data_IF_909372976949
#
_entry.id   IF_909372976949
#
_cell.length_a   1.000
_cell.length_b   1.000
_cell.length_c   1.000
_cell.angle_alpha   90.00
_cell.angle_beta   90.00
_cell.angle_gamma   90.00
#
_symmetry.space_group_name_H-M   'P 1'
#
loop_
_entity.id
_entity.type
_entity.pdbx_description
1 polymer ?
#
# COMPACT_ATOMS: atom_id res chain seq x y z
N UNK A 1 27.99 23.24 5.86
CA UNK A 1 27.22 22.55 4.96
C UNK A 1 26.72 23.03 3.81
N UNK A 2 27.11 22.59 2.62
CA UNK A 2 26.78 23.67 1.38
C UNK A 2 25.14 23.44 1.41
N UNK A 3 23.86 24.31 1.14
CA UNK A 3 22.71 24.45 1.41
C UNK A 3 22.28 23.76 -0.28
N UNK A 4 22.26 22.96 -0.43
CA UNK A 4 21.68 22.30 -1.52
C UNK A 4 20.54 22.47 -2.11
N UNK A 5 19.73 22.75 -2.97
CA UNK A 5 18.70 23.08 -3.23
C UNK A 5 17.84 21.55 -3.04
N UNK A 6 16.30 21.56 -3.12
CA UNK A 6 15.69 19.83 -2.26
C UNK A 6 15.88 19.13 -3.69
N UNK A 7 16.61 19.27 -5.08
CA UNK A 7 16.87 18.23 -6.24
C UNK A 7 17.96 17.96 -6.38
N UNK A 8 18.94 18.62 -5.47
CA UNK A 8 20.34 18.41 -5.50
C UNK A 8 21.30 17.52 -5.16
N UNK A 9 21.68 16.30 -5.45
CA UNK A 9 22.78 15.66 -5.29
C UNK A 9 24.22 15.93 -5.11
N UNK A 10 23.95 15.15 -3.39
CA UNK A 10 25.44 16.00 -3.38
C UNK A 10 27.23 15.77 -4.21
N UNK A 11 27.75 16.59 -4.10
CA UNK A 11 28.62 16.50 -5.27
C UNK A 11 29.67 15.29 -4.06
N UNK A 12 30.18 14.04 -4.29
CA UNK A 12 31.06 13.19 -4.09
C UNK A 12 32.06 12.85 -5.23
N UNK A 13 33.35 12.97 -4.95
CA UNK A 13 34.60 12.92 -5.69
C UNK A 13 34.39 11.66 -5.79
N UNK A 14 34.46 10.75 -7.27
CA UNK A 14 34.72 9.63 -7.24
C UNK A 14 35.89 9.12 -6.54
N UNK A 15 35.33 8.13 -6.00
CA UNK A 15 36.56 7.41 -5.34
C UNK A 15 37.40 6.81 -6.24
N UNK A 16 38.90 6.90 -6.72
CA UNK A 16 39.80 6.37 -7.89
C UNK A 16 39.76 4.93 -7.09
N UNK A 17 39.23 3.78 -8.01
CA UNK A 17 39.67 2.49 -8.25
C UNK A 17 41.41 2.59 -8.13
N UNK A 18 42.27 2.72 -6.85
CA UNK A 18 43.16 2.08 -6.50
C UNK A 18 43.53 0.84 -7.08
N UNK A 19 44.14 0.97 -7.84
CA UNK A 19 44.49 -0.55 -8.87
C UNK A 19 45.47 -0.76 -7.27
N UNK A 20 44.91 -1.79 -7.01
CA UNK A 20 46.14 -2.90 -6.23
C UNK A 20 47.39 -2.98 -7.21
N UNK A 21 48.96 -2.47 -5.80
CA UNK A 21 50.05 -2.70 -6.27
C UNK A 21 50.21 -4.13 -6.54
N UNK A 22 50.91 -4.88 -7.97
CA UNK A 22 50.90 -5.87 -7.77
C UNK A 22 52.55 -5.79 -7.04
N UNK A 23 52.65 -6.97 -6.18
CA UNK A 23 53.93 -7.71 -5.82
C UNK A 23 55.11 -6.82 -5.30
N UNK A 24 55.21 -7.02 -3.91
CA UNK A 24 56.63 -7.20 -3.22
C UNK A 24 56.30 -7.78 -1.99
N UNK A 25 57.19 -8.85 -1.54
CA UNK A 25 57.97 -9.37 -0.40
C UNK A 25 59.01 -8.63 0.04
N UNK A 26 58.01 -8.62 1.56
CA UNK A 26 59.75 -8.68 2.52
C UNK A 26 59.24 -8.98 3.91
N UNK A 27 60.26 -9.12 4.77
CA UNK A 27 60.00 -9.64 6.08
C UNK A 27 59.91 -8.52 7.62
N UNK A 28 59.55 -8.61 8.40
CA UNK A 28 59.83 -8.35 10.01
C UNK A 28 59.75 -7.14 9.95
N UNK A 29 58.70 -7.04 11.61
CA UNK A 29 59.51 -6.50 12.56
C UNK A 29 58.71 -5.13 13.15
N UNK A 30 57.63 -5.36 14.21
CA UNK A 30 57.43 -4.58 15.35
C UNK A 30 57.55 -2.93 15.39
N UNK A 31 55.91 -2.59 15.66
CA UNK A 31 55.72 -1.23 16.41
C UNK A 31 54.24 -1.02 16.43
N UNK A 32 54.29 -1.31 18.00
CA UNK A 32 52.57 -1.47 18.40
C UNK A 32 52.11 0.57 18.30
N UNK A 33 50.80 0.48 18.10
CA UNK A 33 49.70 1.54 18.70
C UNK A 33 47.86 0.74 17.63
N UNK A 34 46.96 0.64 18.74
CA UNK A 34 45.87 0.92 18.82
C UNK A 34 44.96 0.84 17.63
N UNK A 35 44.05 -0.30 17.88
CA UNK A 35 42.70 -0.03 16.89
C UNK A 35 41.92 -1.56 16.92
N UNK A 36 40.61 -1.31 17.48
CA UNK A 36 39.57 -2.12 17.52
C UNK A 36 39.24 -3.45 16.42
N UNK A 37 39.27 -4.34 16.94
CA UNK A 37 39.05 -6.10 15.76
C UNK A 37 37.45 -5.60 16.05
N UNK A 38 37.23 -5.49 14.56
CA UNK A 38 35.94 -5.60 13.57
C UNK A 38 36.03 -7.13 13.02
N UNK A 39 35.67 -8.14 13.34
CA UNK A 39 35.37 -10.14 12.92
C UNK A 39 34.82 -9.29 11.38
N UNK A 40 35.41 -9.82 10.25
CA UNK A 40 35.12 -10.11 9.26
C UNK A 40 33.93 -11.00 8.97
N UNK A 41 32.62 -10.68 8.45
CA UNK A 41 31.53 -11.37 8.17
C UNK A 41 31.77 -12.88 7.70
N UNK A 42 31.39 -13.67 7.89
CA UNK A 42 31.11 -15.23 7.09
C UNK A 42 30.46 -15.18 5.73
N UNK A 43 31.36 -15.51 5.01
CA UNK A 43 31.01 -15.46 3.30
C UNK A 43 29.36 -16.47 2.73
N UNK A 44 28.63 -15.98 3.68
CA UNK A 44 27.16 -16.85 3.07
C UNK A 44 26.16 -15.54 3.50
N UNK A 45 26.13 -14.60 2.61
CA UNK A 45 25.60 -13.54 2.52
C UNK A 45 25.11 -12.99 1.01
N UNK A 46 25.84 -13.53 0.13
CA UNK A 46 25.59 -13.56 -1.63
C UNK A 46 25.32 -14.59 -2.06
N UNK A 47 23.62 -13.61 -2.26
CA UNK A 47 22.59 -13.76 -3.09
C UNK A 47 22.88 -13.55 -4.28
N UNK A 48 22.71 -15.03 -5.24
CA UNK A 48 23.33 -14.48 -6.79
C UNK A 48 22.49 -13.51 -7.74
N UNK A 49 23.49 -12.57 -7.94
CA UNK A 49 22.76 -11.49 -8.37
C UNK A 49 22.28 -11.90 -10.19
N UNK A 50 20.86 -11.96 -10.04
CA UNK A 50 20.21 -11.56 -11.38
C UNK A 50 20.50 -10.76 -12.71
N UNK A 51 21.72 -11.31 -13.33
CA UNK A 51 21.96 -10.31 -14.53
C UNK A 51 21.38 -10.71 -15.77
N UNK A 52 20.81 -10.27 -16.25
CA UNK A 52 20.22 -10.62 -17.68
C UNK A 52 21.67 -10.57 -19.17
N UNK A 53 21.29 -11.30 -19.87
CA UNK A 53 22.25 -11.88 -20.70
C UNK A 53 22.63 -10.60 -21.49
N UNK A 54 23.73 -9.52 -21.84
CA UNK A 54 24.52 -8.65 -22.68
C UNK A 54 23.80 -8.61 -23.65
N UNK A 55 23.06 -7.44 -24.33
CA UNK A 55 22.91 -6.94 -25.67
C UNK A 55 24.04 -6.97 -26.18
N UNK A 56 24.38 -7.14 -27.72
CA UNK A 56 25.60 -7.05 -28.16
C UNK A 56 25.52 -5.68 -28.81
N UNK A 57 27.16 -4.84 -28.85
CA UNK A 57 27.36 -4.26 -29.28
C UNK A 57 27.02 -2.86 -29.75
N UNK A 58 26.89 -1.53 -29.76
CA UNK A 58 26.46 -0.52 -29.99
C UNK A 58 27.52 0.55 -28.99
N UNK A 59 28.61 0.89 -30.16
CA UNK A 59 29.21 2.39 -29.81
C UNK A 59 28.54 3.71 -29.74
N UNK A 60 28.45 4.44 -28.05
CA UNK A 60 27.59 5.30 -28.00
C UNK A 60 29.27 6.45 -28.16
N UNK A 61 28.97 7.52 -28.98
CA UNK A 61 29.21 8.85 -28.97
C UNK A 61 28.87 9.27 -28.07
N UNK A 62 29.66 10.14 -27.09
CA UNK A 62 29.02 10.57 -25.46
C UNK A 62 28.81 12.10 -25.89
N UNK A 63 29.05 12.84 -26.92
CA UNK A 63 28.64 14.10 -27.42
C UNK A 63 27.00 14.41 -27.70
N UNK A 64 26.18 13.71 -27.46
CA UNK A 64 24.64 14.05 -28.03
C UNK A 64 23.38 14.15 -26.63
N UNK A 65 22.90 14.58 -26.39
CA UNK A 65 21.67 14.62 -25.41
C UNK A 65 20.66 13.78 -26.26
N UNK A 66 20.60 12.55 -24.87
CA UNK A 66 20.36 11.63 -24.37
C UNK A 66 18.59 11.27 -25.01
N UNK A 67 18.25 12.37 -24.55
CA UNK A 67 16.80 13.03 -25.02
C UNK A 67 16.16 12.58 -26.62
N UNK A 68 17.61 13.04 -27.35
CA UNK A 68 17.21 12.83 -29.11
C UNK A 68 17.42 11.74 -29.22
N UNK A 69 18.15 11.19 -29.03
CA UNK A 69 18.53 9.95 -29.19
C UNK A 69 16.93 9.11 -29.25
N UNK A 70 16.71 9.27 -28.42
CA UNK A 70 15.31 8.80 -28.17
C UNK A 70 14.00 8.49 -28.70
N UNK A 71 13.95 10.07 -29.06
CA UNK A 71 12.47 10.63 -29.67
C UNK A 71 13.16 10.13 -31.85
N UNK A 72 14.31 9.89 -31.89
CA UNK A 72 14.81 9.62 -33.40
C UNK A 72 14.10 7.82 -33.74
N UNK A 73 14.40 7.03 -32.62
CA UNK A 73 14.36 5.89 -32.96
C UNK A 73 12.84 5.02 -32.13
N UNK A 74 11.87 6.72 -31.57
CA UNK A 74 10.53 6.12 -31.46
C UNK A 74 9.75 7.23 -32.72
N UNK A 75 9.89 7.41 -33.35
CA UNK A 75 8.84 8.18 -34.59
C UNK A 75 8.94 7.41 -35.82
N UNK A 76 9.75 6.06 -35.81
CA UNK A 76 9.41 5.49 -36.59
C UNK A 76 8.56 4.15 -36.29
N UNK A 77 8.26 3.72 -35.29
CA UNK A 77 7.36 3.17 -34.35
C UNK A 77 5.93 3.45 -34.03
N UNK A 78 5.48 4.65 -33.77
CA UNK A 78 4.68 5.46 -33.39
C UNK A 78 3.57 5.70 -34.83
N UNK A 79 2.73 4.94 -35.33
CA UNK A 79 1.89 4.59 -36.24
C UNK A 79 1.15 3.35 -35.92
N UNK A 80 -0.46 3.87 -35.61
CA UNK A 80 -1.26 2.82 -35.30
C UNK A 80 -1.33 1.67 -34.28
N UNK A 81 -2.11 2.13 -33.06
CA UNK A 81 -2.90 1.77 -32.31
C UNK A 81 -3.43 2.88 -30.89
N UNK A 82 -4.71 3.38 -31.46
CA UNK A 82 -5.03 3.88 -30.72
C UNK A 82 -5.88 3.24 -29.37
N UNK A 83 -4.82 2.93 -28.36
CA UNK A 83 -5.78 1.92 -27.22
C UNK A 83 -6.80 3.05 -27.17
N UNK A 84 -8.02 1.87 -27.12
CA UNK A 84 -9.51 2.17 -26.32
C UNK A 84 -9.24 1.53 -24.72
N UNK A 85 -9.52 2.73 -24.09
CA UNK A 85 -9.54 2.35 -22.99
C UNK A 85 -10.19 1.48 -21.81
N UNK A 86 -9.05 -0.18 -22.00
CA UNK A 86 -9.07 -1.36 -21.42
C UNK A 86 -9.51 -1.33 -20.14
N UNK A 87 -10.58 -1.90 -19.74
CA UNK A 87 -11.24 -2.03 -18.36
C UNK A 87 -10.30 -2.45 -17.16
N UNK A 88 -10.65 -2.21 -16.10
CA UNK A 88 -9.54 -3.20 -15.28
C UNK A 88 -9.29 -4.44 -15.43
N UNK A 89 -8.06 -5.59 -15.53
CA UNK A 89 -7.85 -7.05 -15.63
C UNK A 89 -8.50 -7.29 -14.25
N UNK A 90 -9.64 -8.11 -14.82
CA UNK A 90 -10.10 -9.08 -13.52
C UNK A 90 -9.64 -10.18 -13.94
N UNK A 91 -9.09 -11.37 -12.45
CA UNK A 91 -8.90 -12.68 -12.44
C UNK A 91 -10.18 -13.39 -12.86
N UNK A 92 -9.86 -14.16 -13.89
CA UNK A 92 -10.81 -15.08 -13.68
C UNK A 92 -11.80 -15.89 -12.67
N UNK A 93 -11.12 -16.00 -11.57
CA UNK A 93 -11.37 -16.96 -10.61
C UNK A 93 -10.39 -15.90 -9.35
N UNK A 94 -10.80 -15.59 -8.63
CA UNK A 94 -10.14 -15.30 -6.81
C UNK A 94 -9.21 -15.96 -6.08
N UNK A 95 -8.19 -15.21 -5.74
CA UNK A 95 -7.32 -16.26 -5.14
C UNK A 95 -7.69 -16.73 -3.82
N UNK A 96 -7.07 -17.57 -3.18
CA UNK A 96 -6.86 -18.43 -2.30
C UNK A 96 -6.14 -17.47 -1.02
N UNK A 97 -7.12 -16.82 -0.16
CA UNK A 97 -6.17 -15.78 1.16
C UNK A 97 -6.87 -16.89 2.13
N UNK A 98 -5.42 -16.45 3.55
CA UNK A 98 -6.10 -17.16 4.44
C UNK A 98 -5.16 -16.17 5.65
N UNK A 99 -6.53 -15.78 6.90
CA UNK A 99 -6.02 -14.73 7.50
C UNK A 99 -4.85 -15.61 8.59
N UNK A 100 -3.35 -14.98 8.73
CA UNK A 100 -2.47 -16.22 9.29
C UNK A 100 -2.86 -15.41 10.84
N UNK A 101 -2.63 -14.38 11.07
CA UNK A 101 -2.66 -13.30 12.79
C UNK A 101 -3.49 -12.37 12.82
N UNK A 102 -4.11 -12.48 13.88
CA UNK A 102 -4.77 -11.10 14.04
C UNK A 102 -3.80 -10.38 15.75
N UNK A 103 -4.26 -9.01 15.56
CA UNK A 103 -3.43 -8.51 16.99
C UNK A 103 -4.33 -6.97 16.63
N UNK A 104 -4.81 -6.69 18.37
CA UNK A 104 -5.19 -5.30 18.49
C UNK A 104 -3.87 -4.20 18.30
N UNK A 105 -4.36 -3.46 17.82
CA UNK A 105 -3.51 -2.08 17.93
C UNK A 105 -3.87 -0.83 18.76
N UNK A 106 -3.01 -0.80 19.66
CA UNK A 106 -4.01 0.54 20.75
C UNK A 106 -3.71 1.98 19.87
N UNK A 107 -4.58 2.92 19.34
CA UNK A 107 -4.47 4.44 19.15
C UNK A 107 -4.49 5.00 19.56
N UNK A 108 -3.82 6.47 19.12
CA UNK A 108 -3.74 7.25 19.78
C UNK A 108 -5.12 8.30 20.33
N UNK A 109 -5.93 8.18 19.66
CA UNK A 109 -7.41 8.58 19.63
C UNK A 109 -8.28 7.09 20.13
N UNK A 110 -7.71 6.30 21.21
CA UNK A 110 -8.73 5.65 21.69
C UNK A 110 -9.54 4.34 20.91
N UNK A 111 -9.63 4.70 19.68
CA UNK A 111 -10.05 3.43 18.62
C UNK A 111 -9.57 2.36 18.28
N UNK A 112 -10.82 1.37 18.58
CA UNK A 112 -10.40 0.08 18.74
C UNK A 112 -9.99 -0.30 17.25
N UNK A 113 -8.67 -0.71 16.78
CA UNK A 113 -8.29 -1.13 15.68
C UNK A 113 -7.35 -2.32 15.83
N UNK A 114 -7.39 -3.05 14.64
CA UNK A 114 -6.82 -4.61 14.52
C UNK A 114 -6.33 -4.45 13.20
N UNK A 115 -5.46 -5.24 13.50
CA UNK A 115 -4.35 -5.62 12.25
C UNK A 115 -4.52 -7.07 12.11
N UNK A 116 -5.24 -7.30 10.60
CA UNK A 116 -4.92 -9.03 10.03
C UNK A 116 -4.31 -9.28 9.24
N UNK A 117 -3.00 -10.23 9.38
CA UNK A 117 -2.24 -10.80 8.50
C UNK A 117 -2.63 -11.73 7.71
N UNK A 118 -2.84 -11.36 6.21
CA UNK A 118 -2.99 -12.64 5.18
C UNK A 118 -2.39 -13.08 4.39
N UNK A 119 -2.13 -14.36 3.63
CA UNK A 119 -1.41 -15.29 3.34
C UNK A 119 -2.11 -15.48 2.04
N UNK A 120 -1.44 -15.50 0.80
CA UNK A 120 -1.97 -15.89 -0.61
C UNK A 120 -1.46 -16.62 -1.54
N UNK A 121 -1.84 -17.41 -2.32
CA UNK A 121 -1.76 -18.63 -3.60
C UNK A 121 -1.31 -17.77 -5.20
N UNK A 122 -1.48 -16.16 -4.84
CA UNK A 122 -0.89 -15.40 -6.50
C UNK A 122 -0.16 -14.73 -6.24
N UNK A 123 0.74 -13.89 -5.13
CA UNK A 123 1.99 -13.42 -5.12
C UNK A 123 2.86 -13.51 -4.03
N UNK A 124 2.36 -14.23 -3.24
CA UNK A 124 3.33 -14.69 -1.96
C UNK A 124 3.74 -13.72 -1.27
N UNK A 125 3.01 -12.95 -0.98
CA UNK A 125 3.68 -11.64 -0.24
C UNK A 125 2.32 -11.70 0.96
N UNK A 126 2.97 -11.01 2.05
CA UNK A 126 1.56 -11.07 2.87
C UNK A 126 0.98 -9.61 2.61
N UNK A 127 -0.12 -9.63 2.78
CA UNK A 127 -0.99 -8.00 3.12
C UNK A 127 -1.95 -8.40 4.21
N UNK A 128 -1.88 -6.94 4.34
CA UNK A 128 -2.79 -6.50 5.85
C UNK A 128 -4.31 -5.98 5.80
N UNK A 129 -5.26 -6.95 6.60
CA UNK A 129 -6.14 -5.68 6.50
C UNK A 129 -6.30 -4.92 8.04
N UNK A 130 -6.59 -3.74 7.85
CA UNK A 130 -6.86 -3.12 9.10
C UNK A 130 -8.63 -2.44 9.53
N UNK A 131 -8.59 -2.84 10.51
CA UNK A 131 -10.28 -3.78 10.83
C UNK A 131 -10.59 -2.41 11.87
N UNK A 132 -11.56 -1.41 11.76
CA UNK A 132 -11.78 -0.49 13.27
C UNK A 132 -13.03 -1.14 13.39
N UNK A 133 -13.56 -0.92 14.35
CA UNK A 133 -14.34 -2.10 15.04
C UNK A 133 -14.24 -3.56 15.66
N UNK A 134 -15.39 -4.23 16.26
CA UNK A 134 -15.63 -5.54 16.47
C UNK A 134 -16.48 -6.39 15.65
N UNK A 135 -16.79 -5.70 14.42
CA UNK A 135 -18.02 -6.55 14.09
C UNK A 135 -17.46 -7.56 12.84
N UNK A 136 -16.36 -6.76 12.14
CA UNK A 136 -15.90 -7.06 11.08
C UNK A 136 -14.93 -8.39 11.64
N UNK A 137 -15.13 -9.89 10.91
CA UNK A 137 -14.63 -11.27 11.73
C UNK A 137 -13.53 -11.88 10.64
N UNK A 138 -12.49 -12.25 10.55
CA UNK A 138 -12.25 -13.30 9.21
C UNK A 138 -12.41 -14.63 9.73
N UNK A 139 -13.39 -15.31 8.43
CA UNK A 139 -13.62 -16.80 8.41
C UNK A 139 -12.72 -17.44 8.71
N UNK A 140 -11.14 -17.43 8.09
CA UNK A 140 -9.86 -18.43 7.86
C UNK A 140 -9.67 -18.15 9.18
N UNK A 141 -9.23 -16.79 10.22
CA UNK A 141 -8.81 -16.81 11.45
C UNK A 141 -9.93 -17.45 12.51
N UNK A 142 -11.09 -17.23 12.17
CA UNK A 142 -12.05 -18.22 13.26
C UNK A 142 -12.23 -19.72 13.18
N UNK A 143 -11.64 -20.26 11.89
CA UNK A 143 -11.80 -21.56 11.31
C UNK A 143 -11.09 -22.26 12.81
N UNK A 144 -11.55 -23.57 13.28
CA UNK A 144 -10.47 -24.28 13.87
C UNK A 144 -9.09 -25.45 12.64
N UNK A 145 -8.35 -25.44 13.02
CA UNK A 145 -7.01 -25.71 12.92
C UNK A 145 -6.83 -27.21 12.84
N UNK A 146 -6.76 -28.12 12.27
CA UNK A 146 -6.11 -29.30 12.46
C UNK A 146 -5.24 -29.67 13.67
N UNK A 147 -5.33 -30.25 15.28
CA UNK A 147 -4.23 -29.90 16.10
C UNK A 147 -4.25 -29.07 16.55
N UNK A 148 -4.70 -27.82 16.41
CA UNK A 148 -4.83 -26.82 17.34
C UNK A 148 -5.29 -27.13 18.74
N UNK A 149 -4.68 -26.21 19.86
CA UNK A 149 -4.93 -25.98 20.98
C UNK A 149 -5.74 -24.39 20.91
N UNK A 150 -5.95 -24.67 22.34
CA UNK A 150 -6.81 -23.26 22.72
C UNK A 150 -5.94 -21.95 22.93
N UNK A 151 -4.79 -22.39 23.28
CA UNK A 151 -3.43 -21.17 23.56
C UNK A 151 -2.89 -20.97 21.88
N UNK A 152 -3.24 -22.09 21.01
CA UNK A 152 -2.33 -21.26 19.77
C UNK A 152 -3.48 -20.94 19.09
N UNK A 153 -4.55 -21.14 19.55
CA UNK A 153 -5.89 -20.37 18.99
C UNK A 153 -6.28 -18.60 19.19
N UNK A 154 -5.81 -18.67 20.20
CA UNK A 154 -5.30 -17.60 21.35
C UNK A 154 -4.39 -16.99 20.69
N UNK A 155 -2.71 -17.40 20.24
CA UNK A 155 -1.98 -16.48 20.17
C UNK A 155 -2.21 -16.00 19.03
N UNK A 156 -2.71 -16.55 17.66
CA UNK A 156 -3.08 -15.99 17.17
C UNK A 156 -3.92 -14.97 16.28
N UNK A 157 -4.36 -14.52 17.59
CA UNK A 157 -5.51 -13.59 17.58
C UNK A 157 -7.24 -14.06 17.10
N UNK A 158 -7.77 -15.58 16.82
CA UNK A 158 -8.85 -16.12 16.82
C UNK A 158 -9.48 -16.16 18.29
N UNK A 159 -9.58 -14.92 18.91
CA UNK A 159 -10.56 -15.32 20.41
C UNK A 159 -11.55 -14.08 20.31
N UNK A 160 -12.43 -14.24 21.07
CA UNK A 160 -13.46 -13.22 21.38
C UNK A 160 -13.22 -12.67 22.67
N UNK A 161 -14.00 -11.10 22.75
CA UNK A 161 -13.65 -9.97 24.16
C UNK A 161 -12.34 -10.11 24.29
N UNK A 162 -11.92 -10.11 25.56
CA UNK A 162 -10.23 -9.13 25.86
C UNK A 162 -9.60 -10.49 26.12
N UNK A 163 -8.70 -10.27 25.98
CA UNK A 163 -7.19 -11.16 26.71
C UNK A 163 -6.97 -10.84 28.01
N UNK A 164 -6.99 -11.90 29.25
CA UNK A 164 -6.64 -11.50 30.35
C UNK A 164 -5.01 -12.75 30.71
N UNK A 165 -4.47 -12.25 31.18
CA UNK A 165 -3.80 -13.25 32.27
C UNK A 165 -4.49 -13.72 33.05
N UNK A 166 -3.81 -15.63 31.94
CA UNK A 166 -4.84 -16.53 32.90
C UNK A 166 -6.01 -16.97 32.01
N UNK A 167 -6.38 -16.47 30.96
CA UNK A 167 -7.21 -16.78 30.32
C UNK A 167 -7.21 -17.92 29.53
N UNK A 168 -7.76 -19.14 29.50
CA UNK A 168 -7.59 -20.79 28.72
C UNK A 168 -8.35 -20.75 27.99
N UNK A 169 -9.79 -20.26 27.56
CA UNK A 169 -10.56 -20.09 26.39
C UNK A 169 -10.65 -19.09 25.94
N UNK A 170 -10.85 -19.31 24.11
CA UNK A 170 -10.55 -18.23 22.95
C UNK A 170 -11.95 -17.84 22.67
N UNK A 171 -13.45 -18.56 23.44
CA UNK A 171 -14.78 -18.28 23.43
C UNK A 171 -15.24 -17.63 24.40
N UNK A 172 -16.15 -17.13 24.47
CA UNK A 172 -16.33 -16.34 25.69
C UNK A 172 -16.62 -16.61 27.11
N UNK A 173 -16.24 -16.07 28.20
CA UNK A 173 -16.49 -17.02 29.27
C UNK A 173 -17.59 -16.09 29.60
N UNK A 174 -18.71 -17.47 29.99
CA UNK A 174 -20.23 -17.50 29.72
C UNK A 174 -20.94 -16.81 30.95
N UNK A 175 -20.61 -15.88 31.99
CA UNK A 175 -21.14 -15.61 32.62
C UNK A 175 -21.24 -14.07 32.94
N UNK A 176 -21.32 -13.22 31.71
CA UNK A 176 -21.98 -11.70 31.44
C UNK A 176 -22.56 -11.66 30.05
N UNK A 177 -23.45 -12.73 29.95
CA UNK A 177 -24.75 -12.33 28.40
C UNK A 177 -24.64 -10.96 29.11
N UNK A 178 -24.30 -10.09 28.90
CA UNK A 178 -25.01 -8.65 28.71
C UNK A 178 -25.78 -9.05 26.93
N UNK A 179 -26.90 -9.12 27.70
CA UNK A 179 -27.78 -9.09 26.20
C UNK A 179 -27.20 -8.62 24.88
N UNK A 180 -26.99 -9.89 23.90
CA UNK A 180 -26.96 -9.22 22.41
C UNK A 180 -27.78 -8.55 21.96
N UNK A 181 -27.64 -7.59 22.12
CA UNK A 181 -28.48 -6.34 21.17
C UNK A 181 -29.04 -6.44 20.03
N UNK A 182 -30.29 -6.43 19.73
CA UNK A 182 -30.56 -6.62 18.85
C UNK A 182 -29.78 -5.28 17.76
N UNK A 183 -29.54 -5.98 16.76
CA UNK A 183 -28.85 -5.04 15.21
C UNK A 183 -29.21 -4.28 14.88
N UNK A 184 -29.03 -2.87 15.99
CA UNK A 184 -29.56 -1.36 15.57
C UNK A 184 -28.92 -1.11 14.19
N UNK A 185 -30.11 -0.94 13.47
CA UNK A 185 -29.52 -0.60 11.94
C UNK A 185 -28.38 -0.31 11.65
N UNK A 186 -27.48 -1.37 11.08
CA UNK A 186 -26.23 -1.66 10.97
C UNK A 186 -25.87 -0.73 9.72
N UNK A 187 -24.97 0.59 9.40
CA UNK A 187 -24.97 0.69 8.22
C UNK A 187 -23.84 -0.44 7.68
N UNK A 188 -23.89 0.07 5.92
CA UNK A 188 -22.92 -0.74 5.81
C UNK A 188 -21.51 -0.59 5.94
N UNK A 189 -20.79 -1.46 5.98
CA UNK A 189 -19.29 -0.96 6.59
C UNK A 189 -18.83 0.07 5.58
N UNK A 190 -17.72 0.73 6.04
CA UNK A 190 -16.82 1.74 5.33
C UNK A 190 -15.65 0.88 4.42
N UNK A 191 -15.26 0.65 3.16
CA UNK A 191 -14.16 -0.04 3.12
C UNK A 191 -13.23 0.73 2.14
N UNK A 192 -11.75 0.82 2.38
CA UNK A 192 -10.86 1.69 1.36
C UNK A 192 -10.01 0.48 1.16
N UNK A 193 -9.65 0.19 -0.22
CA UNK A 193 -8.52 -0.59 -0.79
C UNK A 193 -7.15 0.31 -1.30
N UNK A 194 -6.38 0.20 -0.44
CA UNK A 194 -4.99 0.81 -0.18
C UNK A 194 -4.22 -0.19 -0.59
N UNK A 195 -3.01 0.52 -1.69
CA UNK A 195 -2.32 0.28 -2.38
C UNK A 195 -0.95 0.64 -1.45
N UNK A 196 0.08 -0.18 -1.26
CA UNK A 196 1.22 0.61 -0.51
C UNK A 196 2.08 1.41 -1.36
N UNK A 197 2.10 2.70 -0.60
CA UNK A 197 3.13 3.67 -1.04
C UNK A 197 4.21 4.17 -0.14
N UNK A 198 5.37 3.31 0.40
CA UNK A 198 6.34 3.92 1.07
C UNK A 198 6.39 5.45 1.30
N UNK A 199 6.84 6.06 0.14
CA UNK A 199 7.10 7.73 -0.06
C UNK A 199 6.12 8.31 0.26
N UNK A 200 4.67 8.34 0.26
CA UNK A 200 3.78 9.34 0.72
C UNK A 200 3.43 8.56 1.92
N UNK A 201 3.30 7.32 2.72
CA UNK A 201 3.05 6.92 4.12
C UNK A 201 4.09 6.67 5.06
N UNK A 202 5.24 6.85 4.98
CA UNK A 202 6.40 6.65 5.80
C UNK A 202 7.52 7.89 5.31
N UNK A 203 7.67 8.49 4.09
CA UNK A 203 8.76 9.54 3.96
C UNK A 203 7.90 10.88 3.83
N UNK A 204 6.97 11.39 4.15
CA UNK A 204 6.15 12.92 4.22
C UNK A 204 5.81 12.82 2.76
N UNK A 205 6.27 12.31 1.54
CA UNK A 205 6.62 12.86 0.41
C UNK A 205 5.04 13.67 0.01
N UNK A 206 5.42 14.66 -0.37
CA UNK A 206 4.49 16.21 -0.92
C UNK A 206 4.25 15.47 -2.85
N UNK A 207 4.79 14.41 -3.03
CA UNK A 207 4.94 14.14 -4.99
C UNK A 207 3.52 13.03 -4.70
N UNK A 208 2.57 12.84 -3.73
CA UNK A 208 1.26 12.04 -3.79
C UNK A 208 0.63 12.35 -2.67
N UNK A 209 -1.06 12.04 -2.83
CA UNK A 209 -1.66 12.03 -2.17
C UNK A 209 -1.97 10.60 -1.14
N UNK A 210 -0.94 9.70 -1.12
CA UNK A 210 -1.19 8.23 -0.78
C UNK A 210 -1.31 8.67 0.50
N UNK A 211 -0.43 8.85 1.97
CA UNK A 211 -0.22 9.61 2.85
C UNK A 211 -1.54 10.20 3.50
N UNK A 212 -1.87 11.02 2.98
CA UNK A 212 -3.31 11.22 3.56
C UNK A 212 -4.30 11.02 3.47
N UNK A 213 -4.24 10.41 1.97
CA UNK A 213 -5.35 9.46 1.86
C UNK A 213 -5.64 8.02 2.83
N UNK A 214 -4.56 7.66 3.53
CA UNK A 214 -4.59 6.31 4.46
C UNK A 214 -5.15 6.70 6.01
N UNK A 215 -4.51 8.11 6.13
CA UNK A 215 -4.99 8.78 7.28
C UNK A 215 -6.27 9.25 7.63
N UNK A 216 -6.62 9.74 6.20
CA UNK A 216 -8.36 10.25 6.19
C UNK A 216 -9.49 8.84 6.29
N UNK A 217 -8.69 7.57 5.59
CA UNK A 217 -9.56 6.50 5.50
C UNK A 217 -9.45 6.27 6.77
N UNK A 218 -8.53 5.87 8.03
CA UNK A 218 -8.25 5.72 9.01
C UNK A 218 -9.39 6.32 10.37
N UNK A 219 -9.31 7.73 9.97
CA UNK A 219 -9.93 8.66 10.49
C UNK A 219 -11.54 8.84 10.49
N UNK A 220 -11.75 8.35 8.97
CA UNK A 220 -13.07 8.07 9.22
C UNK A 220 -13.83 6.66 9.77
N UNK A 221 -13.36 5.47 9.98
CA UNK A 221 -13.39 4.20 10.27
C UNK A 221 -13.03 4.38 11.68
N UNK A 222 -11.97 4.91 12.40
CA UNK A 222 -11.57 4.92 13.79
C UNK A 222 -12.94 6.00 14.81
N UNK A 223 -13.34 6.66 14.31
CA UNK A 223 -14.43 7.32 15.30
C UNK A 223 -15.73 6.82 15.56
N UNK A 224 -15.86 6.44 17.29
CA UNK A 224 -17.22 5.27 17.86
C UNK A 224 -18.22 7.11 17.62
N UNK A 225 -19.47 6.23 17.16
CA UNK A 225 -20.45 7.17 17.19
C UNK A 225 -20.83 7.83 18.03
N UNK A 226 -21.11 7.08 19.68
CA UNK A 226 -21.49 7.77 20.72
C UNK A 226 -20.48 8.93 21.50
N UNK A 227 -19.30 8.93 21.30
CA UNK A 227 -18.66 10.43 21.32
C UNK A 227 -18.21 11.97 20.72
N UNK A 228 -19.26 12.11 19.57
CA UNK A 228 -19.23 13.36 19.09
C UNK A 228 -19.85 14.28 19.48
N UNK A 229 -18.83 14.63 20.52
CA UNK A 229 -19.38 16.04 21.19
C UNK A 229 -19.49 17.18 20.19
N UNK A 230 -20.83 18.08 20.57
CA UNK A 230 -21.15 19.33 19.78
C UNK A 230 -19.77 20.18 18.92
N UNK A 231 -18.93 19.35 19.64
CA UNK A 231 -17.37 20.19 19.02
C UNK A 231 -17.18 19.32 17.89
N UNK A 232 -17.22 18.44 17.48
CA UNK A 232 -16.45 17.72 15.99
C UNK A 232 -16.83 18.65 15.14
N UNK A 233 -15.64 18.38 14.06
CA UNK A 233 -15.90 19.45 13.01
C UNK A 233 -16.79 19.38 12.08
N UNK A 234 -18.02 19.97 11.57
CA UNK A 234 -18.85 20.30 10.73
C UNK A 234 -18.75 19.27 9.42
N UNK A 235 -17.63 18.71 9.27
CA UNK A 235 -17.02 17.72 8.75
C UNK A 235 -17.18 16.02 8.44
N UNK A 236 -17.39 15.86 10.43
CA UNK A 236 -17.79 14.54 10.87
C UNK A 236 -19.61 14.48 11.12
N UNK A 237 -20.14 15.62 11.10
CA UNK A 237 -21.26 15.51 11.52
C UNK A 237 -22.36 15.33 10.41
N UNK A 238 -22.06 15.18 8.82
CA UNK A 238 -22.86 14.88 7.65
C UNK A 238 -22.58 13.29 7.55
N UNK A 239 -21.58 12.43 8.19
CA UNK A 239 -21.38 10.98 8.38
C UNK A 239 -22.50 10.83 9.40
N UNK A 240 -23.70 9.89 8.71
CA UNK A 240 -24.30 9.58 9.88
C UNK A 240 -23.76 8.24 11.15
N UNK A 241 -24.51 9.10 12.33
CA UNK A 241 -24.09 8.69 13.39
C UNK A 241 -24.37 6.90 13.67
N UNK A 242 -24.09 5.97 12.97
CA UNK A 242 -24.19 4.43 12.88
C UNK A 242 -23.10 3.61 12.21
N UNK A 243 -22.47 4.53 12.32
CA UNK A 243 -20.30 3.63 11.97
C UNK A 243 -20.46 2.59 12.72
N UNK A 244 -20.43 1.82 11.81
CA UNK A 244 -20.38 0.42 12.44
C UNK A 244 -18.88 -0.15 12.17
N UNK A 245 -17.46 0.63 12.20
CA UNK A 245 -16.36 0.30 11.89
C UNK A 245 -16.27 0.09 10.41
N UNK A 246 -14.72 -0.32 9.92
CA UNK A 246 -14.73 -0.40 8.38
C UNK A 246 -13.28 -0.97 8.53
N UNK A 247 -13.25 -1.25 7.07
CA UNK A 247 -11.34 -1.79 6.31
C UNK A 247 -10.77 -1.22 5.60
N UNK A 248 -9.60 -1.43 6.14
CA UNK A 248 -8.40 -1.07 5.08
C UNK A 248 -7.65 -2.08 4.21
N UNK A 249 -8.13 -2.55 3.24
CA UNK A 249 -7.28 -3.88 2.73
C UNK A 249 -6.14 -3.13 2.20
N UNK A 250 -4.99 -2.97 2.74
CA UNK A 250 -3.88 -2.77 2.59
C UNK A 250 -2.89 -3.72 2.01
N UNK A 251 -2.98 -3.24 0.61
CA UNK A 251 -2.15 -4.06 -0.61
C UNK A 251 -0.74 -4.08 -0.44
N UNK A 252 0.14 -4.72 -0.96
CA UNK A 252 1.96 -4.59 -0.76
C UNK A 252 2.64 -4.62 -2.37
N UNK A 253 1.43 -3.65 -3.01
CA UNK A 253 1.98 -3.42 -4.77
C UNK A 253 2.36 -1.89 -4.92
N UNK A 254 3.58 -1.90 -4.23
CA UNK A 254 4.45 -0.35 -4.68
C UNK A 254 4.26 0.13 -5.77
N UNK A 255 4.13 1.00 -5.78
CA UNK A 255 4.70 2.11 -7.66
C UNK A 255 3.76 0.97 -8.53
N UNK A 256 2.09 1.08 -7.44
CA UNK A 256 1.26 0.50 -9.41
C UNK A 256 1.37 -1.28 -9.61
N UNK A 257 2.40 -1.49 -8.46
CA UNK A 257 2.83 -3.25 -8.89
C UNK A 257 3.81 -3.19 -9.67
N UNK A 258 5.15 -2.20 -9.67
CA UNK A 258 6.41 -2.48 -10.73
C UNK A 258 7.26 -2.11 -9.41
N UNK A 259 6.82 -2.32 -7.85
CA UNK A 259 8.04 -1.83 -7.06
C UNK A 259 8.56 -0.51 -6.80
N UNK A 260 9.19 -0.38 -5.43
CA UNK A 260 9.62 1.02 -4.99
C UNK A 260 11.00 1.03 -5.88
N UNK A 261 11.69 0.39 -6.39
CA UNK A 261 13.36 0.63 -7.04
C UNK A 261 12.68 1.45 -8.69
N UNK A 262 11.90 0.53 -9.21
CA UNK A 262 11.19 1.18 -10.81
C UNK A 262 10.15 2.66 -10.48
N UNK A 263 9.60 2.55 -9.30
CA UNK A 263 8.78 4.01 -9.10
C UNK A 263 10.02 5.21 -8.16
N UNK A 264 10.93 5.27 -7.71
CA UNK A 264 12.08 5.83 -7.57
C UNK A 264 12.68 6.37 -9.19
N UNK A 265 13.20 5.10 -10.02
CA UNK A 265 13.40 5.68 -11.31
C UNK A 265 12.70 6.73 -11.91
N UNK A 266 11.10 6.18 -12.05
CA UNK A 266 10.39 7.11 -12.47
C UNK A 266 10.22 8.44 -12.22
N UNK A 267 10.10 8.72 -10.90
CA UNK A 267 10.37 10.04 -10.19
C UNK A 267 11.64 10.83 -10.71
N UNK A 268 12.79 9.96 -11.44
CA UNK A 268 14.23 10.77 -11.29
C UNK A 268 14.04 11.12 -12.93
N UNK A 269 12.99 10.48 -13.86
CA UNK A 269 12.35 10.75 -14.98
C UNK A 269 11.43 11.69 -15.05
N UNK A 270 10.35 11.73 -14.10
CA UNK A 270 10.23 12.93 -13.94
C UNK A 270 10.84 14.33 -13.78
N UNK A 271 11.77 14.29 -12.35
CA UNK A 271 12.75 15.35 -12.19
C UNK A 271 13.22 15.79 -13.82
N UNK A 272 13.51 15.18 -14.64
CA UNK A 272 14.01 15.43 -16.00
C UNK A 272 12.99 15.83 -16.90
N UNK A 273 11.75 15.89 -16.32
CA UNK A 273 10.55 16.60 -17.42
C UNK A 273 9.58 15.84 -17.82
N UNK A 274 9.63 13.96 -17.83
CA UNK A 274 8.79 13.06 -18.15
C UNK A 274 7.47 13.77 -17.51
N UNK A 275 6.33 13.32 -18.18
CA UNK A 275 4.86 12.78 -17.35
C UNK A 275 4.99 11.81 -16.92
N UNK A 276 3.65 11.35 -15.65
CA UNK A 276 4.22 9.93 -15.39
C UNK A 276 3.72 8.87 -16.11
N UNK A 277 2.95 9.37 -17.10
CA UNK A 277 2.79 7.63 -18.17
C UNK A 277 3.92 8.02 -18.99
N UNK A 278 4.58 8.88 -19.36
CA UNK A 278 6.06 8.82 -20.25
C UNK A 278 7.27 8.20 -19.47
N UNK A 279 7.15 8.68 -17.95
CA UNK A 279 8.30 7.81 -17.71
C UNK A 279 7.91 6.54 -17.26
N UNK A 280 6.48 5.98 -16.93
CA UNK A 280 6.81 4.38 -16.98
C UNK A 280 7.16 3.82 -18.44
N UNK A 281 6.41 4.27 -19.88
CA UNK A 281 6.65 4.16 -21.39
C UNK A 281 8.04 3.83 -21.08
N UNK A 282 9.17 4.95 -20.57
CA UNK A 282 10.38 4.88 -20.85
C UNK A 282 11.00 3.75 -20.15
N UNK A 283 10.13 2.74 -19.03
CA UNK A 283 11.13 1.99 -18.40
C UNK A 283 10.45 0.80 -18.44
N UNK A 284 9.72 1.10 -19.46
CA UNK A 284 8.90 -0.16 -20.20
C UNK A 284 7.85 -0.70 -19.54
N UNK A 285 7.60 -0.23 -18.30
CA UNK A 285 6.27 -0.77 -17.87
C UNK A 285 5.03 -0.29 -17.97
N UNK A 286 3.55 -1.11 -17.66
CA UNK A 286 2.57 -0.50 -17.93
C UNK A 286 1.88 0.54 -17.34
N UNK A 287 0.97 0.98 -17.89
CA UNK A 287 0.73 2.64 -16.93
C UNK A 287 0.07 1.79 -15.54
N UNK A 288 -0.54 1.01 -15.09
CA UNK A 288 -1.13 0.23 -14.17
C UNK A 288 -0.89 -1.26 -14.43
N UNK A 289 0.03 -1.62 -13.10
CA UNK A 289 0.23 -3.54 -13.24
C UNK A 289 -0.80 -3.88 -12.27
N UNK A 290 -1.47 -3.07 -11.40
CA UNK A 290 -2.29 -4.04 -10.50
C UNK A 290 -3.38 -4.99 -10.48
N UNK A 291 -3.70 -6.12 -9.73
CA UNK A 291 -4.79 -6.83 -9.53
C UNK A 291 -5.22 -6.22 -8.56
N UNK A 292 -6.97 -6.28 -8.16
CA UNK A 292 -7.93 -6.06 -7.11
C UNK A 292 -8.35 -7.61 -6.57
N UNK A 293 -8.28 -8.66 -7.14
CA UNK A 293 -9.16 -9.92 -6.90
C UNK A 293 -8.51 -10.56 -5.49
N UNK A 294 -7.34 -9.84 -5.38
CA UNK A 294 -6.98 -10.46 -4.26
C UNK A 294 -7.16 -9.52 -2.76
N UNK A 295 -8.26 -8.68 -3.02
CA UNK A 295 -8.30 -7.49 -1.89
C UNK A 295 -10.24 -8.20 -1.55
N UNK A 296 -10.59 -8.37 -3.26
CA UNK A 296 -12.26 -8.41 -3.36
C UNK A 296 -11.90 -10.36 -2.32
N UNK A 297 -11.20 -11.32 -2.20
CA UNK A 297 -10.82 -12.25 -2.18
C UNK A 297 -10.62 -11.65 -0.37
N UNK A 298 -9.69 -11.10 0.43
CA UNK A 298 -9.40 -10.71 1.52
C UNK A 298 -11.20 -10.01 2.11
N UNK A 299 -12.03 -9.58 1.86
CA UNK A 299 -13.29 -8.84 1.86
C UNK A 299 -14.43 -9.91 1.79
N UNK A 300 -14.58 -10.97 1.14
CA UNK A 300 -14.85 -12.11 1.31
C UNK A 300 -14.65 -12.82 2.24
N UNK A 301 -13.32 -12.87 2.72
CA UNK A 301 -13.22 -13.67 4.10
C UNK A 301 -13.08 -12.89 5.34
N UNK A 302 -13.21 -11.59 5.35
CA UNK A 302 -13.67 -10.91 5.94
C UNK A 302 -15.32 -10.69 6.54
N UNK A 303 -16.01 -11.19 5.58
CA UNK A 303 -17.48 -11.18 5.38
C UNK A 303 -18.26 -9.86 4.98
N UNK A 304 -17.47 -9.49 4.33
CA UNK A 304 -17.86 -8.07 3.40
C UNK A 304 -18.31 -8.69 1.98
N UNK A 305 -18.33 -9.95 1.59
CA UNK A 305 -18.66 -10.50 0.86
C UNK A 305 -20.36 -10.33 0.22
N UNK A 306 -21.29 -11.11 -0.30
CA UNK A 306 -22.33 -10.81 -0.57
C UNK A 306 -23.40 -11.72 -0.20
N UNK A 307 -22.57 -12.86 0.14
CA UNK A 307 -22.97 -13.88 1.29
C UNK A 307 -23.65 -13.39 2.37
N UNK A 308 -22.58 -12.41 3.02
CA UNK A 308 -22.61 -11.57 4.61
C UNK A 308 -23.55 -10.68 4.69
N UNK A 309 -23.19 -9.88 3.84
CA UNK A 309 -23.61 -8.34 3.51
C UNK A 309 -24.17 -8.49 2.27
N UNK A 310 -25.79 -8.64 1.93
CA UNK A 310 -26.60 -8.62 1.10
C UNK A 310 -26.84 -6.85 0.59
N UNK A 311 -27.02 -6.55 1.50
CA UNK A 311 -26.68 -4.32 1.61
C UNK A 311 -25.51 -4.66 0.95
N UNK A 312 -24.28 -4.70 0.81
CA UNK A 312 -23.10 -4.32 -0.18
C UNK A 312 -22.50 -3.53 0.69
N UNK A 313 -21.27 -2.98 0.75
CA UNK A 313 -20.54 -2.10 1.28
C UNK A 313 -20.46 -0.31 0.51
N UNK A 314 -19.67 0.29 1.25
CA UNK A 314 -19.30 1.64 1.06
C UNK A 314 -17.82 1.84 0.70
N UNK A 315 -17.58 2.26 -0.81
CA UNK A 315 -16.53 2.07 -1.46
C UNK A 315 -15.75 3.28 -1.24
N UNK A 316 -14.71 3.86 -0.76
CA UNK A 316 -14.01 5.03 -0.51
C UNK A 316 -13.03 5.02 -1.29
N UNK A 317 -13.19 5.43 -2.75
CA UNK A 317 -12.82 5.78 -3.70
C UNK A 317 -12.74 6.85 -4.94
N UNK A 318 -11.82 6.96 -5.15
CA UNK A 318 -11.99 8.29 -6.72
C UNK A 318 -11.88 7.91 -8.03
N UNK A 319 -11.71 6.39 -8.24
CA UNK A 319 -10.99 5.33 -9.02
C UNK A 319 -12.70 4.52 -9.31
N UNK A 320 -13.34 4.75 -10.79
CA UNK A 320 -14.33 4.25 -11.24
C UNK A 320 -14.08 2.41 -11.35
N UNK A 321 -12.79 2.68 -12.08
CA UNK A 321 -11.78 0.66 -12.30
C UNK A 321 -11.40 0.18 -11.12
N UNK A 322 -11.42 0.77 -9.75
CA UNK A 322 -11.39 -0.03 -8.76
C UNK A 322 -12.59 -0.29 -8.03
N UNK A 323 -13.80 0.49 -8.14
CA UNK A 323 -14.60 -0.03 -8.28
C UNK A 323 -15.61 -1.33 -8.80
N UNK A 324 -15.56 -1.53 -10.00
CA UNK A 324 -15.38 -3.08 -10.81
C UNK A 324 -14.75 -3.98 -10.39
N UNK A 325 -13.28 -3.37 -10.63
CA UNK A 325 -12.76 -4.40 -10.01
C UNK A 325 -12.55 -5.04 -8.27
N UNK A 326 -13.01 -4.32 -7.60
CA UNK A 326 -13.34 -5.03 -6.38
C UNK A 326 -15.39 -5.43 -6.21
N UNK A 327 -15.93 -5.58 -6.90
CA UNK A 327 -16.96 -6.61 -7.37
C UNK A 327 -16.86 -7.48 -7.59
N UNK A 328 -15.16 -7.99 -8.23
CA UNK A 328 -14.84 -9.50 -8.99
C UNK A 328 -15.75 -9.57 -9.80
N UNK A 329 -15.18 -10.42 -10.22
CA UNK A 329 -15.48 -11.70 -11.83
C UNK A 329 -16.83 -11.71 -11.46
N UNK A 330 -17.17 -12.28 -10.63
CA UNK A 330 -18.89 -13.12 -10.42
C UNK A 330 -19.42 -12.20 -9.33
N UNK A 331 -19.48 -10.95 -8.38
CA UNK A 331 -20.04 -10.05 -7.67
C UNK A 331 -19.50 -10.49 -6.63
N UNK A 332 -18.45 -11.11 -6.21
CA UNK A 332 -18.11 -11.29 -5.07
C UNK A 332 -18.63 -10.33 -4.02
N UNK A 333 -18.17 -9.20 -4.10
CA UNK A 333 -18.67 -8.07 -2.94
C UNK A 333 -19.34 -7.55 -3.98
N UNK A 334 -20.70 -6.24 -3.43
CA UNK A 334 -21.37 -5.55 -3.73
C UNK A 334 -21.11 -4.37 -3.47
N UNK A 335 -20.76 -3.34 -4.18
CA UNK A 335 -20.62 -2.10 -3.77
C UNK A 335 -21.54 -0.89 -4.06
N UNK A 336 -22.56 -0.50 -2.53
CA UNK A 336 -23.90 -0.07 -2.47
C UNK A 336 -23.38 1.17 -2.99
N UNK A 337 -22.69 2.02 -2.45
CA UNK A 337 -21.89 3.63 -2.46
C UNK A 337 -20.51 3.69 -2.67
N UNK A 338 -20.43 4.56 -3.59
CA UNK A 338 -18.79 5.13 -3.85
C UNK A 338 -18.99 6.25 -2.75
N UNK A 339 -17.90 6.29 -2.14
CA UNK A 339 -17.80 7.70 -0.88
C UNK A 339 -16.33 8.34 -1.57
N UNK A 340 -16.38 9.71 -2.10
CA UNK A 340 -15.33 10.49 -2.70
C UNK A 340 -14.52 10.57 -1.92
N UNK A 341 -12.94 10.44 -2.52
CA UNK A 341 -11.83 10.78 -1.44
C UNK A 341 -10.96 12.26 -1.82
N UNK A 342 -11.87 13.58 -1.48
CA UNK A 342 -11.68 14.58 -1.88
C UNK A 342 -10.02 15.16 -1.06
N UNK A 343 -8.84 15.65 -1.88
CA UNK A 343 -7.99 16.15 -1.25
C UNK A 343 -8.32 16.62 -0.14
N UNK A 344 -7.63 16.92 1.38
CA UNK A 344 -8.14 17.61 2.01
C UNK A 344 -8.10 19.29 1.78
N UNK A 345 -6.95 19.30 1.02
CA UNK A 345 -6.82 20.99 0.58
C UNK A 345 -7.46 21.43 -0.17
N UNK A 346 -8.34 20.63 -1.09
CA UNK A 346 -9.53 21.25 -1.65
C UNK A 346 -10.75 21.38 -1.20
N UNK A 347 -10.62 20.44 0.03
CA UNK A 347 -11.81 20.49 0.97
C UNK A 347 -11.71 21.62 1.43
N UNK A 348 -10.72 21.63 2.01
CA UNK A 348 -10.56 23.55 3.04
C UNK A 348 -9.96 24.46 2.59
N UNK A 349 -10.06 24.53 1.16
CA UNK A 349 -9.91 25.84 0.53
C UNK A 349 -8.38 26.43 0.53
N UNK A 350 -7.48 24.95 0.74
CA UNK A 350 -5.75 24.92 1.59
C UNK A 350 -5.58 25.40 2.79
N UNK A 351 -6.59 25.41 3.39
CA UNK A 351 -6.30 25.48 5.23
C UNK A 351 -5.23 24.33 6.07
N UNK A 352 -5.77 23.38 5.39
CA UNK A 352 -5.16 22.18 5.85
C UNK A 352 -4.29 21.16 4.34
N UNK A 353 -3.98 20.07 5.08
CA UNK A 353 -3.18 18.77 3.42
C UNK A 353 -1.43 19.63 2.95
N UNK A 354 -1.95 18.78 1.93
CA UNK A 354 -0.72 18.73 1.16
C UNK A 354 -0.52 19.96 0.07
N UNK A 355 0.04 20.90 -0.05
CA UNK A 355 0.21 21.92 -0.88
C UNK A 355 1.49 21.77 -1.42
N UNK A 356 1.33 21.29 -2.68
CA UNK A 356 2.49 21.27 -3.58
C UNK A 356 2.06 21.69 -4.95
N UNK A 357 3.18 21.83 -6.36
CA UNK A 357 3.33 21.93 -7.60
C UNK A 357 3.06 20.45 -7.84
N UNK A 358 3.96 19.69 -7.07
CA UNK A 358 3.87 18.01 -7.65
C UNK A 358 2.79 17.36 -7.76
N UNK A 359 2.38 17.96 -6.08
CA UNK A 359 0.90 16.80 -5.51
C UNK A 359 -0.38 17.45 -7.07
N UNK A 360 -0.15 18.38 -7.38
CA UNK A 360 -1.36 19.09 -7.89
C UNK A 360 -1.15 18.34 -9.94
N UNK A 361 0.45 18.38 -10.01
CA UNK A 361 0.66 17.67 -11.18
C UNK A 361 -0.17 16.17 -11.31
N UNK A 362 0.20 15.81 -10.23
CA UNK A 362 -0.65 14.12 -10.15
C UNK A 362 -1.84 13.82 -10.17
N UNK A 363 -2.39 14.86 -9.36
CA UNK A 363 -3.62 14.87 -8.92
C UNK A 363 -4.18 15.45 -10.66
N UNK A 364 -3.94 16.11 -11.24
CA UNK A 364 -4.28 16.52 -12.20
C UNK A 364 -4.26 15.38 -13.54
N UNK A 365 -3.13 14.62 -13.61
CA UNK A 365 -2.89 13.74 -14.26
C UNK A 365 -4.02 12.27 -14.32
N UNK A 366 -4.14 12.13 -13.04
CA UNK A 366 -5.06 11.54 -12.44
C UNK A 366 -6.58 11.55 -13.18
N UNK A 367 -6.96 13.13 -12.93
CA UNK A 367 -8.14 12.83 -13.63
C UNK A 367 -8.44 13.19 -15.26
N UNK A 368 -7.41 13.75 -15.78
CA UNK A 368 -7.04 13.90 -17.25
C UNK A 368 -6.61 13.09 -18.05
N UNK A 369 -6.19 12.05 -17.51
CA UNK A 369 -5.28 10.73 -18.11
C UNK A 369 -5.68 9.42 -17.88
N UNK A 370 -6.30 9.05 -16.51
CA UNK A 370 -6.79 8.32 -15.79
C UNK A 370 -8.38 8.42 -15.36
N UNK A 371 -8.92 9.23 -15.79
CA UNK A 371 -10.33 9.13 -15.40
C UNK A 371 -10.93 8.90 -13.82
N UNK A 372 -10.11 9.57 -13.15
CA UNK A 372 -10.65 9.47 -11.95
C UNK A 372 -12.00 10.60 -11.47
N UNK A 373 -12.67 10.21 -10.40
CA UNK A 373 -13.98 11.29 -10.21
C UNK A 373 -13.09 11.80 -8.86
N UNK A 374 -12.56 12.98 -9.16
CA UNK A 374 -12.07 13.60 -7.70
C UNK A 374 -13.44 14.89 -7.82
N UNK A 375 -14.63 14.25 -7.43
CA UNK A 375 -15.74 15.59 -6.67
C UNK A 375 -16.46 15.14 -5.75
#
# INVERSE_FOLDING_TARGET
MTDLPAHASPKLAPRSLQSRPDGQSDDSSQGSATGEHTPALPDSFLSPAFTPPATPGGTLNLDLNPTAILHQTQAADVQHKSQEAKGPKLLPKLPAVECIVRARIPTTNGAEMFLHLYHNDLDGKEHLAIVFGNNIRSRSLDSVRPGETEMDRMIRGAYVGKLHPGRVSSRYDDDQAGSASTPKQVEPPLVRIHSECYTGETAWSARCDCGEQLDEAARLMSFPVENLASDAPPEVQSLSSHSTGGVIVYLRQEGRGIGLGEKLKAYNLQDLGSDTVEANLLLRHPADARSYGLATAILEDLGCGVDAIPEGIRLLTNNPDKVRAIEGPNREVLVKERVPMIPLAWRTGGQRGIKSSEIEGYLNTKISKMGHMIQ
#
